data_IF_124806678435
#
_entry.id   IF_124806678435
#
_cell.length_a   1.000
_cell.length_b   1.000
_cell.length_c   1.000
_cell.angle_alpha   90.00
_cell.angle_beta   90.00
_cell.angle_gamma   90.00
#
_symmetry.space_group_name_H-M   'P 1'
#
loop_
_entity.id
_entity.type
_entity.pdbx_description
1 polymer ?
#
# COMPACT_ATOMS: atom_id res chain seq x y z
N UNK A 1 -12.27 2.01 -22.24
CA UNK A 1 -12.34 1.39 -21.15
C UNK A 1 -11.33 0.39 -20.36
N UNK A 2 -10.17 0.20 -20.49
CA UNK A 2 -8.72 -0.13 -19.95
C UNK A 2 -8.89 1.00 -18.64
N UNK A 3 -8.42 2.24 -19.19
CA UNK A 3 -8.06 3.42 -18.03
C UNK A 3 -9.53 3.69 -17.05
N UNK A 4 -10.75 3.39 -16.96
CA UNK A 4 -11.78 3.74 -16.53
C UNK A 4 -11.83 2.04 -15.36
N UNK A 5 -11.60 0.94 -15.87
CA UNK A 5 -11.27 -0.13 -15.29
C UNK A 5 -10.10 0.46 -14.04
N UNK A 6 -9.35 1.05 -14.58
CA UNK A 6 -7.99 1.31 -13.50
C UNK A 6 -8.55 2.37 -12.43
N UNK A 7 -9.32 3.37 -12.63
CA UNK A 7 -9.48 4.48 -12.13
C UNK A 7 -10.83 3.45 -10.82
N UNK A 8 -11.68 3.11 -11.84
CA UNK A 8 -12.97 2.30 -10.52
C UNK A 8 -11.92 1.47 -9.01
N UNK A 9 -10.49 0.56 -9.73
CA UNK A 9 -9.56 -0.14 -8.67
C UNK A 9 -9.28 1.18 -8.04
N UNK A 10 -8.69 2.05 -8.53
CA UNK A 10 -7.83 2.97 -7.90
C UNK A 10 -8.74 3.56 -6.80
N UNK A 11 -10.01 3.87 -7.25
CA UNK A 11 -11.33 4.34 -6.02
C UNK A 11 -11.43 3.33 -5.05
N UNK A 12 -11.81 2.39 -5.17
CA UNK A 12 -11.81 1.18 -4.14
C UNK A 12 -10.23 0.66 -3.22
N UNK A 13 -9.13 1.00 -3.86
CA UNK A 13 -8.09 1.07 -3.04
C UNK A 13 -7.89 2.55 -2.34
N UNK A 14 -8.35 3.47 -2.84
CA UNK A 14 -7.93 4.78 -1.84
C UNK A 14 -8.74 4.24 -0.89
N UNK A 15 -10.79 4.31 -1.25
CA UNK A 15 -11.51 3.83 0.03
C UNK A 15 -11.43 2.53 1.42
N UNK A 16 -10.43 1.53 0.95
CA UNK A 16 -9.83 1.16 1.88
C UNK A 16 -8.74 1.51 2.43
N UNK A 17 -7.93 2.07 1.84
CA UNK A 17 -6.56 2.64 2.54
C UNK A 17 -7.40 3.53 3.62
N UNK A 18 -7.71 4.19 3.30
CA UNK A 18 -8.63 5.11 4.36
C UNK A 18 -9.65 4.70 5.13
N UNK A 19 -9.67 3.67 5.03
CA UNK A 19 -10.86 2.79 5.99
C UNK A 19 -9.95 2.23 7.22
N UNK A 20 -8.94 1.80 6.47
CA UNK A 20 -7.77 1.05 7.19
C UNK A 20 -7.07 2.33 8.64
N UNK A 21 -7.06 3.81 8.32
CA UNK A 21 -6.59 4.73 9.19
C UNK A 21 -5.48 4.69 9.04
N UNK A 22 -4.84 3.71 8.51
CA UNK A 22 -2.87 3.80 8.64
C UNK A 22 -2.21 4.93 8.26
N UNK A 23 -2.49 5.42 7.03
CA UNK A 23 -2.11 6.62 6.86
C UNK A 23 -2.42 8.28 7.40
N UNK A 24 -3.34 7.66 8.28
CA UNK A 24 -3.76 8.98 8.77
C UNK A 24 -3.67 9.00 10.65
N UNK A 25 -2.92 7.85 11.09
CA UNK A 25 -2.53 7.72 12.29
C UNK A 25 -1.20 8.48 12.84
N UNK A 26 -1.40 9.28 13.73
CA UNK A 26 -0.42 10.11 14.27
C UNK A 26 1.16 9.03 14.39
N UNK A 27 0.82 7.78 15.20
CA UNK A 27 2.12 7.26 15.14
C UNK A 27 3.05 6.64 13.75
N UNK A 28 2.41 7.31 12.73
CA UNK A 28 2.76 6.57 11.44
C UNK A 28 2.65 8.32 10.60
N UNK A 29 2.49 8.76 10.83
CA UNK A 29 2.82 10.20 9.77
C UNK A 29 4.03 10.24 9.64
N UNK A 30 5.44 9.84 9.88
CA UNK A 30 6.55 9.54 9.08
C UNK A 30 6.52 8.44 7.71
N UNK A 31 5.68 7.42 7.89
CA UNK A 31 5.35 6.78 6.86
C UNK A 31 4.61 7.56 5.11
N UNK A 32 5.58 7.30 4.47
CA UNK A 32 4.87 8.17 3.15
C UNK A 32 3.66 7.44 2.79
N UNK A 33 2.10 8.10 1.93
CA UNK A 33 1.01 7.51 1.31
C UNK A 33 1.26 7.21 0.34
N UNK A 34 1.88 6.16 0.20
CA UNK A 34 2.13 5.37 -1.14
C UNK A 34 1.31 4.59 -2.08
N UNK A 35 0.21 4.69 -1.44
CA UNK A 35 -0.93 4.13 -2.49
C UNK A 35 -0.90 3.79 -3.38
N UNK A 36 -0.98 5.04 -3.97
CA UNK A 36 -0.85 5.90 -5.66
C UNK A 36 0.57 5.06 -6.39
N UNK A 37 1.38 5.47 -5.34
CA UNK A 37 2.70 5.00 -6.08
C UNK A 37 2.76 3.24 -6.25
N UNK A 38 2.27 2.47 -5.51
CA UNK A 38 1.86 1.02 -5.50
C UNK A 38 0.98 0.94 -6.41
N UNK A 39 -0.31 1.59 -6.78
CA UNK A 39 -1.38 0.84 -7.55
C UNK A 39 -0.44 1.37 -8.97
N UNK A 40 0.44 1.90 -9.42
CA UNK A 40 0.81 2.27 -10.75
C UNK A 40 1.72 1.55 -10.67
N UNK A 41 2.53 0.97 -9.68
CA UNK A 41 3.67 0.06 -9.75
C UNK A 41 2.55 -1.75 -10.44
N UNK A 42 1.59 -2.07 -9.59
CA UNK A 42 1.10 -3.05 -9.94
C UNK A 42 0.52 -2.89 -11.36
N UNK A 43 -0.37 -1.84 -11.43
CA UNK A 43 -0.50 -1.65 -13.04
C UNK A 43 0.08 -1.36 -13.97
N UNK A 44 1.30 -1.22 -13.72
CA UNK A 44 2.51 -1.54 -15.05
C UNK A 44 2.59 -2.97 -15.21
N UNK A 45 3.02 -4.15 -13.74
CA UNK A 45 2.67 -5.54 -14.04
C UNK A 45 1.32 -6.03 -14.38
N UNK A 46 0.57 -5.84 -13.88
CA UNK A 46 -0.94 -6.52 -14.19
C UNK A 46 -1.72 -5.17 -15.13
N UNK A 47 -1.54 -5.19 -16.13
CA UNK A 47 -2.47 -3.83 -16.68
C UNK A 47 -3.30 -4.26 -17.37
N UNK A 48 -3.88 -5.58 -17.74
CA UNK A 48 -4.90 -6.64 -18.42
C UNK A 48 -6.15 -6.27 -17.44
N UNK A 49 -7.56 -5.71 -17.62
CA UNK A 49 -7.79 -5.11 -16.77
C UNK A 49 -9.03 -6.35 -16.36
N UNK A 50 -9.02 -7.81 -16.77
CA UNK A 50 -9.43 -8.97 -16.44
C UNK A 50 -9.07 -9.48 -14.87
N UNK A 51 -7.88 -8.98 -14.85
CA UNK A 51 -6.93 -9.44 -13.14
C UNK A 51 -7.02 -7.95 -12.72
N UNK A 52 -8.34 -7.61 -12.37
CA UNK A 52 -8.83 -6.63 -11.52
C UNK A 52 -8.37 -7.03 -9.64
N UNK A 53 -9.42 -8.43 -9.48
CA UNK A 53 -9.00 -8.92 -8.66
C UNK A 53 -7.48 -9.30 -7.94
N UNK A 54 -6.06 -9.18 -8.95
CA UNK A 54 -4.81 -9.61 -8.59
C UNK A 54 -4.74 -8.60 -8.48
N UNK A 55 -4.67 -7.43 -9.31
CA UNK A 55 -4.13 -5.73 -8.76
C UNK A 55 -4.37 -5.23 -7.78
N UNK A 56 -5.60 -4.87 -7.10
CA UNK A 56 -6.08 -4.62 -6.00
C UNK A 56 -5.20 -5.50 -4.66
N UNK A 57 -5.21 -7.04 -4.83
CA UNK A 57 -4.67 -7.40 -3.82
C UNK A 57 -2.92 -7.02 -3.96
N UNK A 58 -2.30 -7.08 -4.82
CA UNK A 58 -1.40 -6.94 -4.99
C UNK A 58 -0.94 -5.05 -4.88
N UNK A 59 -1.66 -4.11 -5.16
CA UNK A 59 -1.66 -3.00 -4.19
C UNK A 59 -1.53 -2.77 -3.22
N UNK A 60 -2.54 -3.74 -2.14
CA UNK A 60 -2.95 -3.78 -1.06
C UNK A 60 -1.28 -4.02 -0.07
N UNK A 61 -0.68 -5.62 -0.76
CA UNK A 61 0.67 -5.61 -0.17
C UNK A 61 1.78 -4.90 -0.13
N UNK A 62 1.75 -4.74 -1.75
CA UNK A 62 2.82 -2.99 -2.06
C UNK A 62 2.60 -2.30 -0.96
N UNK A 63 1.11 -1.51 -0.89
CA UNK A 63 1.22 -0.80 0.13
C UNK A 63 1.56 -0.98 1.54
N UNK A 64 1.05 -2.17 2.56
CA UNK A 64 1.33 -2.73 3.34
C UNK A 64 3.04 -2.77 3.83
N UNK A 65 3.92 -3.77 2.71
CA UNK A 65 5.22 -3.86 2.63
C UNK A 65 5.62 -2.41 3.05
N UNK A 66 5.48 -1.52 1.79
CA UNK A 66 6.37 -0.11 2.02
C UNK A 66 5.84 0.75 3.65
N UNK A 67 4.62 0.53 4.14
CA UNK A 67 4.71 1.11 5.45
C UNK A 67 5.32 0.26 6.56
N UNK A 68 5.61 -1.19 6.27
CA UNK A 68 6.66 -1.62 7.31
C UNK A 68 7.94 -1.12 6.84
N UNK A 69 8.38 -1.26 5.53
CA UNK A 69 9.81 -1.15 5.06
C UNK A 69 9.88 0.71 6.23
N UNK A 70 8.90 1.24 5.79
CA UNK A 70 9.38 2.96 6.01
C UNK A 70 9.21 2.73 7.41
N UNK A 71 8.68 1.75 8.57
CA UNK A 71 8.51 1.75 9.92
C UNK A 71 10.00 1.20 10.16
N UNK A 72 10.93 0.22 9.33
CA UNK A 72 12.15 -0.06 9.81
C UNK A 72 13.08 0.82 9.63
N UNK A 73 13.18 1.62 8.20
CA UNK A 73 13.96 2.82 8.16
C UNK A 73 13.83 3.85 9.12
N UNK A 74 12.82 4.43 9.57
CA UNK A 74 12.51 5.88 10.56
C UNK A 74 13.02 5.14 11.83
N UNK A 75 11.59 4.25 12.43
CA UNK A 75 11.84 3.95 14.14
C UNK A 75 12.71 2.96 14.26
N UNK A 76 13.73 2.27 13.37
CA UNK A 76 14.45 1.20 13.57
C UNK A 76 15.72 1.95 14.94
N UNK A 77 15.59 1.65 16.23
CA UNK A 77 15.93 1.70 17.38
C UNK A 77 15.90 0.09 17.33
N UNK A 78 17.67 -0.35 17.40
CA UNK A 78 17.58 -2.08 17.62
C UNK A 78 16.74 -2.92 18.76
N UNK A 79 16.07 -1.90 19.83
CA UNK A 79 15.04 -2.71 20.70
C UNK A 79 13.80 -3.08 19.95
N UNK A 80 13.28 -2.21 19.33
CA UNK A 80 11.75 -2.28 19.01
C UNK A 80 11.75 -3.14 18.02
N UNK A 81 12.94 -3.52 17.20
CA UNK A 81 13.22 -4.70 16.12
C UNK A 81 13.08 -5.97 17.01
N UNK A 82 13.84 -6.26 18.11
CA UNK A 82 13.53 -7.33 18.15
C UNK A 82 12.41 -8.17 18.77
N UNK A 83 11.22 -7.31 19.23
CA UNK A 83 10.20 -7.72 19.62
C UNK A 83 9.33 -8.38 18.46
N UNK A 84 9.58 -8.00 17.26
CA UNK A 84 8.82 -8.68 16.21
C UNK A 84 9.47 -9.88 16.08
N UNK A 85 10.66 -10.10 15.98
CA UNK A 85 11.66 -11.36 15.77
C UNK A 85 11.05 -12.47 16.89
N UNK A 86 10.10 -13.08 16.61
CA UNK A 86 9.64 -14.23 17.70
C UNK A 86 10.69 -15.39 17.14
#
# INVERSE_FOLDING_TARGET
>A
MVQETHQNDLKDMSRWWKDLGLGSHPKLSFARDRLMECFFWTTGVIGDPRFYYCRKWYTKLNTMVTTIDDVYDVYGTLDELTLLRG
#
